data_IF_173235010879
#
_entry.id   IF_173235010879
#
_cell.length_a   1.000
_cell.length_b   1.000
_cell.length_c   1.000
_cell.angle_alpha   90.00
_cell.angle_beta   90.00
_cell.angle_gamma   90.00
#
_symmetry.space_group_name_H-M   'P 1'
#
loop_
_entity.id
_entity.type
_entity.pdbx_description
1 polymer ?
#
# COMPACT_ATOMS: atom_id res chain seq x y z
N UNK A 1 1.58 -10.44 -10.85
CA UNK A 1 0.94 -11.71 -9.42
C UNK A 1 2.00 -12.08 -8.73
N UNK A 2 2.07 -12.51 -7.50
CA UNK A 2 2.40 -12.89 -6.82
C UNK A 2 1.82 -14.18 -6.26
N UNK A 3 2.53 -15.42 -6.37
CA UNK A 3 1.88 -16.63 -5.98
C UNK A 3 0.93 -17.40 -6.70
N UNK A 4 0.32 -16.58 -8.00
CA UNK A 4 -0.81 -16.76 -8.81
C UNK A 4 -1.95 -15.72 -8.45
N UNK A 5 -1.60 -14.99 -7.54
CA UNK A 5 -2.53 -14.24 -6.92
C UNK A 5 -2.19 -12.87 -7.07
N UNK A 6 -3.09 -11.57 -7.24
CA UNK A 6 -3.11 -10.47 -7.23
C UNK A 6 -2.82 -9.83 -5.85
N UNK A 7 -1.79 -8.63 -5.55
CA UNK A 7 -1.10 -7.84 -4.57
C UNK A 7 -1.70 -6.68 -4.71
N UNK A 8 -1.74 -6.00 -3.30
CA UNK A 8 -1.44 -4.27 -3.55
C UNK A 8 -0.20 -4.26 -2.38
N UNK A 9 0.38 -3.21 -2.39
CA UNK A 9 1.05 -2.56 -1.06
C UNK A 9 0.84 -1.75 -0.86
N UNK A 10 0.85 -1.58 1.17
CA UNK A 10 0.66 -0.84 1.49
C UNK A 10 2.19 -0.30 2.52
N UNK A 11 2.61 1.31 1.86
CA UNK A 11 3.39 1.51 2.08
C UNK A 11 3.36 2.80 3.67
N UNK A 12 3.68 2.66 4.09
CA UNK A 12 3.81 4.05 5.23
C UNK A 12 4.32 5.23 5.56
N UNK A 13 3.56 6.24 5.15
CA UNK A 13 4.72 7.31 5.00
C UNK A 13 4.39 8.62 5.76
N UNK A 14 5.41 9.00 6.82
CA UNK A 14 5.61 9.69 7.73
C UNK A 14 5.50 11.10 7.82
N UNK A 15 5.13 12.17 8.48
CA UNK A 15 5.03 13.00 8.21
C UNK A 15 5.47 13.81 9.50
N UNK A 16 6.65 14.49 9.89
CA UNK A 16 6.95 15.01 10.73
C UNK A 16 6.26 16.31 10.91
N UNK A 17 5.61 16.84 11.71
CA UNK A 17 4.53 17.69 12.02
C UNK A 17 5.55 19.37 11.67
N UNK A 18 5.40 20.70 11.52
CA UNK A 18 5.83 21.68 11.07
C UNK A 18 4.89 22.35 10.00
N UNK A 19 5.33 23.59 9.90
CA UNK A 19 4.60 24.17 8.99
C UNK A 19 5.18 24.32 7.73
N UNK A 20 5.28 23.43 6.91
CA UNK A 20 5.89 23.04 5.76
C UNK A 20 6.02 21.15 5.64
N UNK A 21 5.83 21.13 4.50
CA UNK A 21 5.94 19.48 4.47
C UNK A 21 7.30 18.87 4.16
N UNK A 22 8.32 19.37 4.79
CA UNK A 22 9.51 19.53 4.09
C UNK A 22 10.57 18.32 5.01
N UNK A 23 9.73 17.60 5.86
CA UNK A 23 10.06 16.68 6.65
C UNK A 23 9.16 15.10 6.75
N UNK A 24 8.79 14.56 4.91
CA UNK A 24 8.49 13.85 4.77
C UNK A 24 9.63 12.26 4.65
N UNK A 25 8.91 11.36 5.93
CA UNK A 25 9.67 9.94 5.09
C UNK A 25 8.64 8.78 4.50
N UNK A 26 9.58 7.57 3.90
CA UNK A 26 8.80 6.90 3.71
C UNK A 26 9.60 5.45 4.19
N UNK A 27 8.53 4.68 5.03
CA UNK A 27 8.76 3.54 6.14
C UNK A 27 9.65 2.16 4.96
N UNK A 28 10.64 2.13 5.05
CA UNK A 28 10.91 0.56 4.45
C UNK A 28 10.24 -0.63 5.23
N UNK A 29 9.29 -0.68 6.48
CA UNK A 29 8.41 -1.57 6.09
C UNK A 29 6.87 -1.26 5.43
N UNK A 30 6.36 -2.22 5.28
CA UNK A 30 5.20 -2.22 4.62
C UNK A 30 3.92 -3.34 4.84
N UNK A 31 3.29 -3.32 3.95
CA UNK A 31 2.30 -4.49 4.03
C UNK A 31 2.10 -4.88 2.63
N UNK A 32 2.32 -6.23 2.21
CA UNK A 32 2.12 -7.09 0.58
C UNK A 32 0.61 -7.79 0.96
N UNK A 33 -0.19 -6.79 0.68
CA UNK A 33 -1.50 -7.63 0.69
C UNK A 33 -2.04 -8.14 -0.18
N UNK A 34 -2.09 -9.99 -0.41
CA UNK A 34 -2.42 -10.83 -1.42
C UNK A 34 -4.26 -10.88 -1.46
N UNK A 35 -4.84 -10.92 -2.46
CA UNK A 35 -6.19 -11.48 -2.73
C UNK A 35 -5.62 -12.79 -2.37
N UNK A 36 -7.45 -13.19 -2.01
CA UNK A 36 -7.55 -14.32 -1.07
C UNK A 36 -7.49 -16.01 -1.95
N UNK A 37 -8.00 -15.24 -3.17
CA UNK A 37 -7.93 -16.56 -4.21
C UNK A 37 -6.85 -16.12 -5.89
N UNK A 38 -6.36 -16.96 -6.40
CA UNK A 38 -5.58 -17.24 -7.57
C UNK A 38 -6.18 -16.28 -8.45
N UNK A 39 -5.95 -16.21 -9.28
CA UNK A 39 -6.32 -15.10 -10.44
C UNK A 39 -6.69 -15.84 -11.76
N UNK A 40 -8.00 -15.50 -12.31
CA UNK A 40 -7.95 -16.57 -13.16
C UNK A 40 -9.00 -15.04 -14.08
N UNK A 41 -8.50 -15.59 -15.72
CA UNK A 41 -9.49 -14.99 -16.42
C UNK A 41 -11.35 -15.26 -16.44
N UNK A 42 -11.86 -14.46 -16.34
CA UNK A 42 -13.14 -14.99 -16.61
C UNK A 42 -14.15 -15.51 -15.91
N UNK A 43 -13.43 -14.30 -14.65
CA UNK A 43 -14.63 -13.94 -13.13
C UNK A 43 -15.23 -13.03 -13.31
N UNK A 44 -16.84 -12.94 -13.93
CA UNK A 44 -17.52 -11.85 -14.20
C UNK A 44 -17.60 -10.97 -13.34
N UNK A 45 -17.92 -11.34 -12.05
CA UNK A 45 -18.20 -10.66 -11.10
C UNK A 45 -16.81 -9.73 -10.56
N UNK A 46 -16.90 -7.99 -10.12
CA UNK A 46 -16.39 -7.71 -9.30
C UNK A 46 -16.35 -7.44 -8.34
N UNK A 47 -16.97 -8.34 -7.27
CA UNK A 47 -16.89 -8.93 -5.93
C UNK A 47 -16.03 -10.11 -6.15
N UNK A 48 -15.13 -10.91 -6.74
CA UNK A 48 -14.68 -11.81 -6.43
C UNK A 48 -13.66 -11.59 -5.99
N UNK A 49 -13.37 -12.84 -4.48
CA UNK A 49 -12.04 -12.86 -3.94
C UNK A 49 -10.99 -12.76 -4.85
N UNK A 50 -10.71 -13.16 -5.74
CA UNK A 50 -9.54 -12.77 -6.62
C UNK A 50 -9.36 -11.16 -7.04
N UNK A 51 -10.21 -10.54 -6.93
CA UNK A 51 -9.95 -9.31 -7.52
C UNK A 51 -9.84 -8.13 -6.40
N UNK A 52 -9.53 -8.74 -5.18
CA UNK A 52 -9.55 -7.51 -4.26
C UNK A 52 -8.52 -7.92 -2.90
N UNK A 53 -7.54 -7.00 -2.45
CA UNK A 53 -6.26 -7.47 -1.57
C UNK A 53 -6.59 -6.68 -0.32
N UNK A 54 -7.89 -6.32 -0.31
CA UNK A 54 -8.52 -5.61 1.05
C UNK A 54 -8.23 -6.90 2.61
N UNK A 55 -7.28 -6.69 3.48
CA UNK A 55 -7.10 -7.82 4.54
C UNK A 55 -8.35 -8.11 5.37
N UNK A 56 -9.26 -7.07 4.98
CA UNK A 56 -10.48 -7.42 5.76
C UNK A 56 -11.35 -8.52 5.46
N UNK A 57 -11.26 -8.38 4.20
CA UNK A 57 -12.13 -9.39 3.14
C UNK A 57 -11.34 -10.53 3.87
N UNK A 58 -10.22 -10.69 3.21
CA UNK A 58 -9.45 -12.18 3.32
C UNK A 58 -9.70 -12.80 4.85
N UNK A 59 -9.69 -11.75 6.10
CA UNK A 59 -9.99 -12.51 7.54
C UNK A 59 -11.53 -12.56 7.68
N UNK A 60 -12.43 -12.30 7.15
CA UNK A 60 -13.52 -12.73 7.06
C UNK A 60 -14.36 -14.18 6.20
N UNK A 61 -13.36 -13.91 4.63
CA UNK A 61 -13.30 -15.44 4.37
C UNK A 61 -12.68 -16.42 5.12
N UNK A 62 -11.75 -16.00 6.03
CA UNK A 62 -11.00 -17.46 6.65
C UNK A 62 -12.03 -17.83 7.84
N UNK A 63 -12.49 -16.50 8.35
CA UNK A 63 -13.62 -16.97 9.28
C UNK A 63 -14.80 -18.14 9.23
N UNK A 64 -14.94 -18.42 7.79
CA UNK A 64 -16.10 -18.94 7.15
C UNK A 64 -15.52 -20.28 7.08
N UNK A 65 -14.35 -20.70 6.92
CA UNK A 65 -14.02 -22.20 6.51
C UNK A 65 -13.31 -23.04 7.33
N UNK A 66 -13.00 -24.22 7.59
CA UNK A 66 -12.32 -25.37 8.53
C UNK A 66 -10.36 -25.42 8.22
N UNK A 67 -10.15 -24.86 9.26
CA UNK A 67 -8.89 -24.90 9.14
C UNK A 67 -8.07 -25.81 8.09
N UNK A 68 -8.73 -26.95 8.08
CA UNK A 68 -7.98 -27.98 7.17
C UNK A 68 -8.03 -27.83 5.66
N UNK A 69 -8.57 -26.82 5.15
CA UNK A 69 -8.90 -26.14 3.40
C UNK A 69 -8.16 -24.76 3.86
N UNK A 70 -7.39 -24.56 4.67
CA UNK A 70 -6.42 -23.54 4.46
C UNK A 70 -5.12 -23.20 4.33
N UNK A 71 -4.57 -24.51 3.48
CA UNK A 71 -3.28 -25.06 3.68
C UNK A 71 -2.21 -24.37 2.18
N UNK A 72 -2.76 -23.72 1.58
CA UNK A 72 -2.90 -22.85 0.45
C UNK A 72 -2.54 -21.35 0.10
N UNK A 73 -4.40 -21.28 0.72
CA UNK A 73 -5.35 -19.90 0.40
C UNK A 73 -4.46 -18.86 1.31
N UNK A 74 -4.05 -19.35 2.74
CA UNK A 74 -4.07 -18.31 4.07
C UNK A 74 -2.82 -17.14 4.21
N UNK A 75 -2.06 -17.03 2.99
CA UNK A 75 -0.82 -16.18 3.25
C UNK A 75 -1.19 -14.55 4.68
N UNK A 76 -0.58 -14.64 5.28
CA UNK A 76 -0.51 -13.64 6.41
C UNK A 76 -0.01 -12.15 5.43
N UNK A 77 -0.49 -11.23 5.56
CA UNK A 77 0.20 -9.89 4.78
C UNK A 77 1.64 -9.88 5.17
N UNK A 78 2.50 -10.02 3.66
CA UNK A 78 3.77 -10.13 3.73
C UNK A 78 4.36 -8.57 3.91
N UNK A 79 5.58 -8.89 4.31
CA UNK A 79 6.80 -7.73 4.73
C UNK A 79 6.61 -7.14 3.33
N UNK A 80 7.59 -5.59 2.97
CA UNK A 80 8.21 -4.98 2.38
C UNK A 80 9.61 -6.25 1.61
N UNK A 81 10.31 -6.47 2.84
CA UNK A 81 11.34 -7.55 2.73
C UNK A 81 10.95 -8.56 1.85
N UNK A 82 9.56 -9.60 2.39
CA UNK A 82 9.31 -10.39 1.73
C UNK A 82 9.47 -10.68 0.21
N UNK A 83 8.83 -8.84 -0.45
CA UNK A 83 8.71 -8.79 -1.88
C UNK A 83 10.08 -8.56 -2.41
N UNK A 84 11.27 -8.01 -1.72
CA UNK A 84 12.40 -7.66 -2.41
C UNK A 84 12.86 -9.20 -2.48
N UNK A 85 13.06 -9.90 -1.68
CA UNK A 85 13.25 -11.51 -1.89
C UNK A 85 13.05 -11.98 -3.02
N UNK A 86 11.35 -11.87 -2.71
CA UNK A 86 10.40 -12.26 -3.93
C UNK A 86 11.34 -11.96 -5.56
N UNK A 87 11.44 -10.44 -5.36
CA UNK A 87 11.50 -9.52 -6.78
C UNK A 87 13.36 -10.52 -7.01
N UNK A 88 14.11 -10.51 -5.91
CA UNK A 88 15.82 -10.97 -6.22
C UNK A 88 15.95 -12.23 -6.65
N UNK A 89 14.57 -13.41 -6.21
CA UNK A 89 14.67 -14.60 -6.45
C UNK A 89 14.69 -14.49 -8.40
N UNK A 90 13.64 -13.91 -8.31
CA UNK A 90 13.14 -13.45 -10.38
C UNK A 90 13.99 -12.60 -10.80
N UNK A 91 15.10 -12.22 -10.57
CA UNK A 91 16.19 -11.39 -11.05
C UNK A 91 15.44 -9.43 -11.53
N UNK A 92 14.35 -9.38 -10.84
CA UNK A 92 13.27 -8.48 -10.96
C UNK A 92 13.76 -7.38 -9.59
N UNK A 93 14.03 -5.86 -10.50
CA UNK A 93 14.73 -4.95 -10.32
C UNK A 93 13.32 -4.69 -8.50
N UNK A 94 13.48 -4.47 -7.78
CA UNK A 94 13.34 -4.23 -6.39
C UNK A 94 13.25 -2.44 -6.46
N UNK A 95 14.70 -2.13 -6.76
CA UNK A 95 15.26 -0.78 -6.93
C UNK A 95 13.74 0.07 -7.82
N UNK A 96 14.13 -0.15 -8.97
CA UNK A 96 13.33 0.47 -9.74
C UNK A 96 11.21 0.41 -9.57
N UNK A 97 11.17 -0.55 -8.86
CA UNK A 97 9.65 -0.80 -8.31
C UNK A 97 9.70 0.48 -6.86
N UNK A 98 10.61 0.17 -6.03
CA UNK A 98 10.80 1.11 -5.09
C UNK A 98 11.27 2.72 -5.15
N UNK A 99 11.85 2.86 -6.18
CA UNK A 99 11.99 4.12 -7.37
C UNK A 99 10.61 5.14 -7.40
N UNK A 100 9.75 4.52 -7.99
CA UNK A 100 8.34 4.69 -8.47
C UNK A 100 7.68 5.00 -7.27
N UNK A 101 7.61 4.45 -6.13
CA UNK A 101 6.67 4.60 -5.04
C UNK A 101 7.33 5.93 -4.40
N UNK A 102 8.23 5.96 -4.53
CA UNK A 102 9.03 7.77 -4.06
C UNK A 102 8.63 8.78 -4.68
N UNK A 103 8.72 8.34 -5.95
CA UNK A 103 8.56 9.51 -6.79
C UNK A 103 6.79 9.43 -6.96
N UNK A 104 5.84 8.72 -6.69
CA UNK A 104 4.57 8.85 -6.71
C UNK A 104 4.34 9.32 -5.05
N UNK A 105 4.80 9.56 -4.13
CA UNK A 105 4.79 9.81 -2.59
C UNK A 105 5.24 11.10 -2.70
N UNK A 106 6.45 11.30 -3.38
CA UNK A 106 6.70 12.56 -3.38
C UNK A 106 6.00 14.10 -4.35
N UNK A 107 5.53 13.44 -5.24
CA UNK A 107 4.26 14.51 -5.87
C UNK A 107 2.97 14.43 -5.85
N UNK A 108 2.49 13.53 -4.92
CA UNK A 108 1.56 13.40 -3.84
C UNK A 108 1.65 14.55 -3.15
N UNK A 109 2.71 14.32 -2.03
CA UNK A 109 2.92 15.38 -1.32
C UNK A 109 3.37 16.76 -1.82
N UNK A 110 3.76 17.20 -2.93
CA UNK A 110 3.74 18.35 -3.63
C UNK A 110 2.23 18.73 -3.85
N UNK A 111 1.47 18.29 -4.27
CA UNK A 111 0.76 18.76 -4.78
C UNK A 111 -0.48 18.96 -3.53
N UNK A 112 -0.23 18.07 -2.24
CA UNK A 112 -0.87 18.62 -0.64
C UNK A 112 -0.65 20.48 -0.35
N UNK A 113 1.02 20.82 -0.67
CA UNK A 113 1.51 21.63 -0.03
C UNK A 113 0.64 22.69 -0.30
N UNK A 114 0.00 23.52 -1.23
CA UNK A 114 -0.71 24.63 -1.32
C UNK A 114 -1.74 24.81 -0.63
N UNK A 115 -2.25 23.58 -0.28
CA UNK A 115 -3.38 22.99 0.98
C UNK A 115 -2.79 23.23 2.37
N UNK A 116 -1.78 22.78 2.48
CA UNK A 116 -0.82 23.37 3.45
C UNK A 116 -0.55 24.15 4.26
N UNK A 117 -0.36 25.02 2.95
CA UNK A 117 0.21 26.80 3.85
C UNK A 117 -0.91 27.42 3.89
N UNK A 118 -1.69 27.05 3.40
CA UNK A 118 -3.20 28.53 3.60
C UNK A 118 -3.74 28.17 4.75
N UNK A 119 -3.06 27.26 5.94
CA UNK A 119 -3.93 27.54 7.16
C UNK A 119 -3.10 28.82 8.26
N UNK A 120 -2.36 29.62 7.38
CA UNK A 120 -1.72 30.52 8.23
C UNK A 120 -2.86 31.47 9.14
N UNK A 121 -4.75 31.29 8.16
CA UNK A 121 -5.12 32.31 8.39
C UNK A 121 -6.57 32.04 9.58
N UNK A 122 -6.27 30.74 9.78
CA UNK A 122 -7.22 30.01 10.92
C UNK A 122 -6.66 29.62 12.18
N UNK A 123 -7.60 29.18 12.85
CA UNK A 123 -8.02 29.58 14.44
C UNK A 123 -6.79 28.27 14.96
N UNK A 124 -6.14 28.47 16.53
CA UNK A 124 -5.28 27.69 17.23
C UNK A 124 -5.40 26.17 16.24
N UNK A 125 -7.03 25.27 16.22
CA UNK A 125 -6.85 24.21 16.61
C UNK A 125 -6.80 23.60 15.60
N UNK A 126 -6.26 24.29 14.06
CA UNK A 126 -5.98 24.39 12.43
C UNK A 126 -4.74 23.84 12.21
N UNK A 127 -4.12 25.02 13.23
CA UNK A 127 -2.57 24.98 13.21
C UNK A 127 -2.21 23.81 13.89
N UNK A 128 -2.66 23.45 15.26
CA UNK A 128 -2.06 21.82 15.81
C UNK A 128 -2.19 21.03 15.17
N UNK A 129 -3.77 20.82 14.06
CA UNK A 129 -3.61 19.20 13.21
C UNK A 129 -2.18 18.79 12.35
N UNK A 130 -2.05 20.21 11.88
CA UNK A 130 -0.70 20.41 10.87
C UNK A 130 0.95 20.76 11.47
N UNK A 131 0.62 20.83 12.99
CA UNK A 131 2.40 20.50 13.67
C UNK A 131 1.87 19.20 13.99
N UNK A 132 0.85 18.13 14.51
CA UNK A 132 0.64 17.05 14.90
C UNK A 132 1.55 15.92 14.01
N UNK A 133 2.72 15.21 14.32
CA UNK A 133 3.07 14.08 12.89
C UNK A 133 1.83 13.21 12.83
N UNK A 134 2.01 12.86 11.27
CA UNK A 134 1.13 11.94 10.49
C UNK A 134 1.12 10.92 9.84
N UNK A 135 0.82 9.90 9.90
CA UNK A 135 1.23 8.30 9.56
C UNK A 135 0.32 8.13 8.11
N UNK A 136 0.42 8.09 7.19
CA UNK A 136 -0.43 8.14 6.13
C UNK A 136 -0.11 6.37 5.52
N UNK A 137 -1.26 6.00 5.17
CA UNK A 137 -0.98 4.78 4.26
C UNK A 137 -1.18 4.45 2.55
N UNK A 138 -0.26 4.75 2.19
CA UNK A 138 -0.20 4.86 0.66
C UNK A 138 -0.73 3.65 0.22
N UNK A 139 -1.64 2.70 -0.86
CA UNK A 139 -1.91 1.73 -1.15
C UNK A 139 -1.71 1.74 -2.70
N UNK A 140 -0.27 0.53 -3.27
CA UNK A 140 0.12 0.40 -4.23
C UNK A 140 -0.52 -0.50 -4.93
N UNK A 141 -0.94 -0.72 -6.32
CA UNK A 141 -1.28 -1.72 -7.49
C UNK A 141 0.00 -1.89 -8.06
N UNK A 142 0.29 -3.05 -8.17
CA UNK A 142 1.68 -3.43 -8.93
C UNK A 142 0.81 -4.48 -10.13
N UNK A 143 1.20 -3.80 -11.17
CA UNK A 143 1.31 -4.58 -12.88
C UNK A 143 1.74 -5.46 -13.08
N UNK A 144 1.56 -6.00 -14.58
CA UNK A 144 2.36 -7.21 -14.74
C UNK A 144 3.78 -6.75 -15.46
N UNK A 145 4.24 -5.25 -15.47
CA UNK A 145 5.65 -4.81 -15.76
C UNK A 145 6.44 -4.13 -14.69
N UNK A 146 5.97 -4.82 -13.10
CA UNK A 146 6.04 -4.39 -12.18
C UNK A 146 6.38 -2.99 -11.67
N UNK A 147 5.67 -2.20 -12.28
CA UNK A 147 5.12 -0.76 -11.97
C UNK A 147 4.31 -0.52 -11.07
N UNK A 148 4.25 0.44 -9.92
CA UNK A 148 3.49 0.53 -9.04
C UNK A 148 2.71 1.71 -9.35
N UNK A 149 1.27 1.33 -9.16
CA UNK A 149 0.30 2.32 -9.54
C UNK A 149 -0.29 2.86 -8.23
N UNK A 150 -0.65 4.28 -7.57
CA UNK A 150 -1.05 4.68 -6.60
C UNK A 150 -2.38 4.28 -6.51
N UNK A 151 -3.06 4.14 -5.67
CA UNK A 151 -4.56 3.70 -5.83
C UNK A 151 -5.16 4.74 -4.51
N UNK A 152 -4.72 4.91 -3.65
CA UNK A 152 -5.31 5.62 -2.12
C UNK A 152 -4.26 5.95 -1.57
N UNK A 153 -4.47 7.17 -0.11
CA UNK A 153 -3.28 7.46 0.41
C UNK A 153 -4.21 7.69 2.03
#
# INVERSE_FOLDING_TARGET
>A
MMFGRKFSLRVYVIILGGSSLDHVFVSREGLVKLAVQRYSEGSSSAAAPAHTTNSGWGRSFRAKRPQEDLSDEGIEDLSLEDLEAYFKERGWSYSYLWQHIREAVAVSMKALKPKWGRVGDLSTDRLKRIRTPKILGFDFLIDNNRRPWLIEV
#
